data_IF_259216991973
#
_entry.id   IF_259216991973
#
_cell.length_a   1.000
_cell.length_b   1.000
_cell.length_c   1.000
_cell.angle_alpha   90.00
_cell.angle_beta   90.00
_cell.angle_gamma   90.00
#
_symmetry.space_group_name_H-M   'P 1'
#
loop_
_entity.id
_entity.type
_entity.pdbx_description
1 polymer ?
#
# COMPACT_ATOMS: atom_id res chain seq x y z
N UNK A 1 -11.31 -4.52 13.05
CA UNK A 1 -10.29 -3.72 12.89
C UNK A 1 -9.45 -3.85 11.26
N UNK A 2 -9.22 -5.70 11.32
CA UNK A 2 -8.64 -6.04 10.23
C UNK A 2 -7.56 -7.06 10.46
N UNK A 3 -6.72 -7.42 9.77
CA UNK A 3 -5.57 -8.22 9.79
C UNK A 3 -4.32 -7.09 9.01
N UNK A 4 -3.02 -7.41 9.73
CA UNK A 4 -1.93 -6.86 9.18
C UNK A 4 -0.91 -7.40 9.72
N UNK A 5 0.03 -7.69 9.80
CA UNK A 5 1.52 -8.39 10.28
C UNK A 5 2.00 -7.64 11.26
N UNK A 6 2.91 -8.76 12.23
CA UNK A 6 3.42 -8.27 13.39
C UNK A 6 4.21 -7.21 13.14
N UNK A 7 4.21 -6.23 14.21
CA UNK A 7 4.97 -4.50 13.70
C UNK A 7 4.61 -3.53 13.15
N UNK A 8 3.34 -4.35 12.28
CA UNK A 8 2.53 -3.17 12.11
C UNK A 8 1.31 -2.45 13.02
N UNK A 9 0.68 -1.45 12.34
CA UNK A 9 -0.47 -1.01 12.96
C UNK A 9 -2.10 -1.04 12.36
N UNK A 10 -2.85 -1.12 12.47
CA UNK A 10 -4.20 -0.70 11.83
C UNK A 10 -4.52 0.69 12.85
N UNK A 11 -4.97 1.31 11.93
CA UNK A 11 -6.22 2.86 12.11
C UNK A 11 -7.58 2.24 11.62
N UNK A 12 -8.10 2.88 12.39
CA UNK A 12 -9.53 2.87 11.62
C UNK A 12 -10.87 3.73 11.95
N UNK A 13 -11.26 5.00 11.37
CA UNK A 13 -12.46 5.48 11.77
C UNK A 13 -13.51 5.41 12.15
N UNK A 14 -13.98 5.36 13.24
CA UNK A 14 -15.31 5.58 14.00
C UNK A 14 -15.92 7.05 13.64
N UNK A 15 -17.28 6.72 13.30
CA UNK A 15 -18.54 7.83 13.32
C UNK A 15 -19.04 7.95 14.75
N UNK A 16 -18.90 8.63 15.60
CA UNK A 16 -19.43 8.40 17.23
C UNK A 16 -20.49 9.66 17.44
N UNK A 17 -22.05 9.43 17.64
CA UNK A 17 -22.98 10.52 17.81
C UNK A 17 -23.65 10.02 19.25
N UNK A 18 -23.95 11.64 19.83
CA UNK A 18 -25.30 11.02 21.03
C UNK A 18 -26.30 12.60 20.41
N UNK A 19 -27.71 12.24 21.11
CA UNK A 19 -28.13 13.46 20.91
C UNK A 19 -29.35 13.80 22.04
N UNK A 20 -29.77 15.13 22.07
CA UNK A 20 -30.40 15.39 23.19
C UNK A 20 -30.21 15.08 24.43
N UNK A 21 -28.40 15.79 24.75
CA UNK A 21 -27.90 15.89 25.62
C UNK A 21 -27.76 17.05 26.06
N UNK A 22 -27.51 17.57 27.56
CA UNK A 22 -27.69 18.77 27.82
C UNK A 22 -26.12 19.59 27.09
N UNK A 23 -26.40 20.67 26.90
CA UNK A 23 -25.33 21.64 26.19
C UNK A 23 -23.90 21.74 26.79
N UNK A 24 -23.68 21.60 28.12
CA UNK A 24 -22.67 21.28 28.81
C UNK A 24 -22.20 19.69 29.04
N UNK A 25 -22.72 19.10 28.11
CA UNK A 25 -22.36 17.70 28.51
C UNK A 25 -20.60 17.43 27.71
N UNK A 26 -20.31 15.73 28.07
CA UNK A 26 -19.22 16.08 27.98
C UNK A 26 -19.36 14.25 27.64
N UNK A 27 -18.60 13.70 26.14
CA UNK A 27 -18.57 12.42 25.79
C UNK A 27 -17.15 12.16 26.19
N UNK A 28 -16.78 11.50 26.89
CA UNK A 28 -15.57 10.37 27.52
C UNK A 28 -15.90 9.17 26.35
N UNK A 29 -14.53 8.96 25.45
CA UNK A 29 -14.84 7.76 24.73
C UNK A 29 -13.31 7.25 25.08
N UNK A 30 -13.27 5.60 25.48
CA UNK A 30 -12.71 5.15 25.83
C UNK A 30 -12.02 3.84 24.79
N UNK A 31 -11.02 3.03 24.76
CA UNK A 31 -10.37 2.03 24.00
C UNK A 31 -9.39 1.06 25.49
N UNK A 32 -9.98 0.14 25.25
CA UNK A 32 -9.00 -1.00 26.14
C UNK A 32 -8.68 -2.59 25.27
N UNK A 33 -7.34 -3.06 25.83
CA UNK A 33 -6.75 -4.41 25.78
C UNK A 33 -5.75 -4.11 24.32
N UNK A 34 -4.87 -2.79 24.27
CA UNK A 34 -4.22 -2.66 23.15
C UNK A 34 -4.53 -2.10 21.91
N UNK A 35 -5.84 -1.38 22.25
CA UNK A 35 -6.24 -0.35 21.18
C UNK A 35 -6.45 0.95 22.18
N UNK A 36 -5.86 1.99 20.81
CA UNK A 36 -5.85 3.70 21.45
C UNK A 36 -6.92 4.14 20.37
N UNK A 37 -7.29 5.17 21.13
CA UNK A 37 -8.37 6.20 20.25
C UNK A 37 -7.69 7.60 20.26
N UNK A 38 -7.98 8.37 19.19
CA UNK A 38 -7.08 9.79 18.89
C UNK A 38 -8.78 10.16 18.02
N UNK A 39 -8.46 11.71 18.09
CA UNK A 39 -9.73 12.24 17.33
C UNK A 39 -8.73 13.12 16.23
N UNK A 40 -7.35 13.15 15.69
CA UNK A 40 -6.03 14.04 15.41
C UNK A 40 -5.91 13.22 14.52
N UNK A 41 -6.13 11.83 14.60
CA UNK A 41 -4.99 10.72 14.18
C UNK A 41 -3.19 10.86 14.30
N UNK A 42 -2.67 11.91 15.49
CA UNK A 42 -1.91 12.26 15.66
C UNK A 42 -1.65 11.71 16.92
N UNK A 43 -2.38 12.28 17.96
CA UNK A 43 -2.02 12.27 19.27
C UNK A 43 -3.26 11.32 19.88
N UNK A 44 -2.37 9.88 20.34
CA UNK A 44 -3.55 8.09 20.72
C UNK A 44 -3.17 8.15 21.88
N UNK A 45 -3.80 7.40 22.40
CA UNK A 45 -4.53 7.39 24.28
C UNK A 45 -5.53 6.43 24.45
N UNK A 46 -5.79 6.06 25.59
CA UNK A 46 -6.71 5.33 26.10
C UNK A 46 -7.94 5.99 25.79
N UNK A 47 -8.11 7.18 26.62
CA UNK A 47 -9.22 8.11 26.35
C UNK A 47 -9.35 9.45 25.56
N UNK A 48 -10.05 9.85 25.31
CA UNK A 48 -10.58 11.36 24.62
C UNK A 48 -11.73 11.49 24.74
N UNK A 49 -11.69 13.11 24.99
CA UNK A 49 -12.97 13.90 25.31
C UNK A 49 -13.98 14.49 24.16
N UNK A 50 -14.81 14.66 24.34
CA UNK A 50 -15.63 15.45 23.21
C UNK A 50 -17.19 16.74 23.65
N UNK A 51 -16.61 17.63 24.06
CA UNK A 51 -17.71 18.98 24.28
C UNK A 51 -18.93 18.61 23.22
N UNK A 52 -20.09 18.72 24.09
CA UNK A 52 -21.25 19.03 23.46
C UNK A 52 -21.23 20.06 22.78
N UNK A 53 -22.00 20.20 21.58
CA UNK A 53 -22.38 21.46 20.74
C UNK A 53 -23.73 21.54 20.40
N UNK A 54 -24.09 22.66 21.54
CA UNK A 54 -25.74 22.30 21.80
C UNK A 54 -26.69 20.90 22.03
N UNK A 55 -27.01 20.55 21.71
CA UNK A 55 -27.86 19.69 22.46
C UNK A 55 -27.53 18.47 22.02
N UNK A 56 -26.18 18.07 21.39
CA UNK A 56 -25.72 16.77 20.46
C UNK A 56 -24.37 17.01 20.68
N UNK A 57 -23.65 15.43 20.57
CA UNK A 57 -22.20 15.23 20.10
C UNK A 57 -22.00 14.61 18.61
N UNK A 58 -21.48 15.30 17.81
CA UNK A 58 -20.82 14.35 16.67
C UNK A 58 -19.37 14.22 16.48
N UNK A 59 -18.95 13.18 16.50
CA UNK A 59 -17.67 13.85 16.54
C UNK A 59 -17.04 11.93 15.62
N UNK A 60 -15.89 12.34 14.65
CA UNK A 60 -15.07 11.12 14.17
C UNK A 60 -14.15 10.78 15.05
N UNK A 61 -13.82 9.84 15.20
CA UNK A 61 -12.25 9.38 16.03
C UNK A 61 -11.58 7.89 15.67
N UNK A 62 -10.30 8.29 15.53
CA UNK A 62 -9.41 7.20 15.03
C UNK A 62 -9.15 6.29 16.08
N UNK A 63 -9.12 4.92 15.61
CA UNK A 63 -8.83 4.03 16.76
C UNK A 63 -7.69 3.30 15.93
N UNK A 64 -6.86 2.72 16.84
CA UNK A 64 -5.46 2.44 16.34
C UNK A 64 -4.77 0.96 16.95
N UNK A 65 -4.38 -0.05 16.78
CA UNK A 65 -3.96 -0.57 17.29
C UNK A 65 -2.29 -1.11 17.03
N UNK A 66 -1.57 -1.38 17.86
CA UNK A 66 0.04 -1.39 17.31
C UNK A 66 -0.23 -3.55 17.33
N UNK A 67 -0.04 -4.47 16.30
CA UNK A 67 0.43 -5.83 16.41
C UNK A 67 1.40 -6.63 16.41
N UNK A 68 1.72 -6.13 18.00
CA UNK A 68 3.18 -6.53 18.29
C UNK A 68 3.67 -7.89 18.41
N UNK A 69 2.49 -9.14 18.94
CA UNK A 69 2.54 -10.30 18.87
C UNK A 69 1.59 -11.00 18.01
N UNK A 70 1.64 -11.99 17.09
CA UNK A 70 0.96 -12.83 16.16
C UNK A 70 -0.40 -12.92 17.25
N UNK A 71 -1.58 -13.02 16.57
CA UNK A 71 -2.99 -13.66 17.19
C UNK A 71 -3.55 -12.74 17.45
N UNK A 72 -5.07 -12.74 17.50
CA UNK A 72 -5.72 -11.70 17.84
C UNK A 72 -5.46 -11.32 19.00
N UNK A 73 -6.11 -10.04 18.61
CA UNK A 73 -6.54 -8.86 19.62
C UNK A 73 -8.04 -8.29 19.66
N UNK A 74 -8.34 -8.57 20.98
CA UNK A 74 -10.03 -8.26 21.09
C UNK A 74 -9.95 -6.92 22.03
N UNK A 75 -10.76 -5.80 22.29
CA UNK A 75 -10.97 -5.01 22.68
C UNK A 75 -12.60 -4.55 22.93
N UNK A 76 -12.69 -3.29 23.36
CA UNK A 76 -14.36 -2.48 23.47
C UNK A 76 -13.40 -0.73 22.70
N UNK A 77 -14.58 -0.05 22.04
CA UNK A 77 -14.40 0.95 21.82
C UNK A 77 -15.87 1.55 22.80
N UNK A 78 -15.67 2.42 23.68
CA UNK A 78 -16.94 2.67 24.62
C UNK A 78 -17.26 4.34 24.37
N UNK A 79 -18.21 4.58 24.38
CA UNK A 79 -18.30 5.83 24.35
C UNK A 79 -19.59 6.19 25.31
N UNK A 80 -19.15 7.26 26.56
CA UNK A 80 -20.13 7.53 27.81
C UNK A 80 -20.61 9.19 27.77
N UNK A 81 -21.84 9.19 28.29
CA UNK A 81 -22.08 10.58 28.39
C UNK A 81 -22.99 10.90 29.45
N UNK A 82 -22.52 10.94 30.56
CA UNK A 82 -23.51 10.95 31.61
C UNK A 82 -23.95 9.57 32.20
N UNK A 83 -25.08 9.29 32.31
CA UNK A 83 -25.28 7.17 32.92
C UNK A 83 -25.29 6.62 31.75
N UNK A 84 -25.51 7.18 30.44
CA UNK A 84 -25.23 6.29 28.98
C UNK A 84 -24.23 6.10 28.41
N UNK A 85 -24.33 4.69 28.21
CA UNK A 85 -22.93 4.16 27.66
C UNK A 85 -23.56 2.99 26.37
N UNK A 86 -22.48 3.26 25.37
CA UNK A 86 -22.93 2.54 24.42
C UNK A 86 -21.45 1.96 24.02
N UNK A 87 -21.24 0.87 23.54
CA UNK A 87 -19.79 -0.19 22.96
C UNK A 87 -20.37 -1.13 22.25
N UNK A 88 -18.85 -1.04 21.27
CA UNK A 88 -18.91 -1.87 19.98
C UNK A 88 -17.37 -2.64 20.54
N UNK A 89 -17.62 -3.98 20.48
CA UNK A 89 -16.26 -5.14 20.42
C UNK A 89 -15.86 -4.41 19.40
N UNK A 90 -14.40 -4.70 19.41
CA UNK A 90 -13.03 -4.32 18.43
C UNK A 90 -12.47 -5.61 18.40
N UNK A 91 -11.86 -6.17 17.38
CA UNK A 91 -10.98 -7.23 16.79
C UNK A 91 -9.91 -6.81 15.48
N UNK A 92 -9.01 -7.37 15.91
CA UNK A 92 -7.72 -7.05 15.35
C UNK A 92 -6.93 -8.28 15.04
N UNK A 93 -6.07 -8.55 14.55
CA UNK A 93 -5.45 -9.94 13.96
C UNK A 93 -4.19 -9.93 13.58
N UNK A 94 -2.90 -10.11 14.52
CA UNK A 94 -1.86 -9.60 14.10
C UNK A 94 -1.20 -11.07 12.94
N UNK A 95 -0.94 -10.93 11.76
CA UNK A 95 -0.23 -12.21 11.10
C UNK A 95 1.45 -12.22 11.54
N UNK A 96 1.50 -13.55 11.72
CA UNK A 96 3.24 -13.98 12.52
C UNK A 96 3.66 -14.31 10.97
N UNK A 97 4.68 -13.64 10.75
CA UNK A 97 5.53 -13.56 9.60
C UNK A 97 7.01 -15.00 10.24
N UNK A 98 6.90 -15.65 11.18
CA UNK A 98 7.65 -16.49 11.67
C UNK A 98 7.04 -17.72 10.97
N UNK A 99 7.89 -18.55 10.85
CA UNK A 99 7.83 -20.02 9.73
C UNK A 99 7.63 -19.92 8.47
N UNK A 100 7.40 -18.48 7.86
CA UNK A 100 7.52 -18.33 6.55
C UNK A 100 9.14 -18.07 5.84
N UNK A 101 9.45 -18.75 4.26
CA UNK A 101 10.62 -18.46 4.02
C UNK A 101 10.52 -17.32 3.10
N UNK A 102 11.75 -16.60 3.20
CA UNK A 102 11.74 -15.06 2.86
C UNK A 102 11.90 -15.54 1.01
N UNK A 103 11.27 -14.77 0.63
CA UNK A 103 11.39 -15.14 -0.80
C UNK A 103 11.33 -13.62 -1.82
N UNK A 104 12.10 -13.72 -3.03
CA UNK A 104 11.99 -12.65 -3.76
C UNK A 104 11.69 -12.92 -4.93
N UNK A 105 10.92 -12.38 -6.18
CA UNK A 105 10.85 -12.25 -7.60
C UNK A 105 11.48 -10.75 -7.50
N UNK A 106 12.34 -11.13 -8.73
CA UNK A 106 13.16 -9.79 -9.58
C UNK A 106 13.30 -9.62 -11.01
N UNK A 107 12.94 -9.01 -11.59
CA UNK A 107 13.41 -8.51 -12.88
C UNK A 107 14.37 -7.46 -13.51
N UNK A 108 15.40 -8.00 -13.63
CA UNK A 108 16.65 -7.29 -13.91
C UNK A 108 16.80 -6.01 -14.31
N UNK A 109 16.07 -6.51 -16.05
CA UNK A 109 15.87 -5.95 -16.91
C UNK A 109 17.22 -5.12 -17.12
N UNK A 110 18.53 -5.94 -17.44
CA UNK A 110 19.19 -5.67 -17.82
C UNK A 110 20.40 -5.91 -19.20
N UNK A 111 19.63 -7.08 -19.17
CA UNK A 111 19.83 -7.83 -20.82
C UNK A 111 18.87 -9.06 -21.35
N UNK A 112 17.64 -9.51 -20.12
CA UNK A 112 16.12 -9.53 -20.69
C UNK A 112 15.57 -8.95 -19.86
N UNK A 113 14.13 -9.99 -19.89
CA UNK A 113 12.88 -9.81 -19.13
C UNK A 113 12.87 -11.03 -18.47
N UNK A 114 13.35 -11.85 -18.66
CA UNK A 114 13.15 -12.85 -17.84
C UNK A 114 13.41 -12.81 -16.07
N UNK A 115 12.70 -12.99 -15.72
CA UNK A 115 12.72 -12.89 -13.90
C UNK A 115 13.76 -14.02 -13.54
N UNK A 116 14.12 -13.84 -12.24
CA UNK A 116 14.28 -14.42 -11.22
C UNK A 116 13.50 -14.49 -10.20
N UNK A 117 13.41 -15.82 -9.93
CA UNK A 117 12.56 -15.99 -8.61
C UNK A 117 13.10 -17.59 -7.63
N UNK A 118 12.90 -17.91 -6.83
CA UNK A 118 12.97 -19.06 -6.54
C UNK A 118 11.52 -20.26 -6.61
N UNK A 119 12.12 -21.40 -6.42
CA UNK A 119 10.82 -22.61 -6.60
C UNK A 119 9.86 -22.12 -5.60
N UNK A 120 9.62 -21.59 -5.00
CA UNK A 120 8.68 -21.12 -4.33
C UNK A 120 7.54 -20.18 -5.10
N UNK A 121 7.95 -19.17 -5.82
CA UNK A 121 6.82 -18.17 -6.33
C UNK A 121 6.95 -18.81 -8.07
N UNK A 122 5.55 -18.69 -8.93
CA UNK A 122 5.26 -18.32 -9.83
C UNK A 122 5.68 -17.25 -10.92
N UNK A 123 6.63 -16.67 -11.54
CA UNK A 123 6.45 -15.49 -11.65
C UNK A 123 6.03 -15.24 -13.49
N UNK A 124 6.01 -14.29 -14.19
CA UNK A 124 5.86 -14.17 -15.42
C UNK A 124 6.80 -13.49 -16.02
N UNK A 125 7.52 -13.59 -17.23
CA UNK A 125 7.94 -12.50 -17.90
C UNK A 125 7.24 -11.22 -18.07
N UNK A 126 7.81 -9.99 -18.04
CA UNK A 126 7.36 -9.12 -18.04
C UNK A 126 6.28 -8.47 -19.98
N UNK A 127 5.00 -7.85 -19.41
CA UNK A 127 4.26 -7.32 -20.06
C UNK A 127 4.43 -5.77 -20.66
N UNK A 128 4.80 -6.16 -21.73
CA UNK A 128 4.63 -4.28 -22.31
C UNK A 128 3.09 -4.28 -23.14
N UNK A 129 2.56 -3.27 -23.08
CA UNK A 129 1.47 -3.06 -23.10
C UNK A 129 1.74 -1.46 -23.89
N UNK A 130 1.32 -0.99 -25.55
CA UNK A 130 1.97 -0.17 -26.87
C UNK A 130 3.16 0.33 -26.56
N UNK A 131 4.16 -0.33 -25.88
CA UNK A 131 5.26 0.09 -25.48
C UNK A 131 6.24 -1.46 -25.98
N UNK A 132 7.41 -0.80 -26.49
CA UNK A 132 8.81 -1.77 -26.77
C UNK A 132 10.05 -1.40 -26.51
N UNK A 133 10.43 -2.60 -25.93
CA UNK A 133 12.05 -2.42 -25.67
C UNK A 133 12.94 -1.97 -26.66
N UNK A 134 13.52 -0.42 -26.92
CA UNK A 134 14.88 -0.13 -27.60
C UNK A 134 15.78 -0.66 -27.74
N UNK A 135 16.37 -1.43 -26.70
CA UNK A 135 17.45 -2.30 -25.81
C UNK A 135 17.77 -2.06 -24.68
N UNK A 136 18.48 -2.86 -24.28
CA UNK A 136 19.08 -3.15 -22.53
C UNK A 136 20.51 -2.05 -23.10
N UNK A 137 21.18 -1.93 -21.77
CA UNK A 137 21.99 -1.37 -21.70
C UNK A 137 23.01 -0.84 -20.50
N UNK A 138 24.03 0.09 -20.85
CA UNK A 138 24.31 0.70 -19.68
C UNK A 138 23.79 2.09 -19.75
N UNK A 139 23.64 2.64 -18.85
CA UNK A 139 23.49 4.05 -18.97
C UNK A 139 24.96 5.37 -18.50
N UNK A 140 25.34 5.31 -18.66
CA UNK A 140 26.47 6.28 -18.86
C UNK A 140 27.60 5.62 -18.44
N UNK A 141 28.78 5.79 -18.15
CA UNK A 141 30.17 5.06 -17.45
C UNK A 141 29.89 4.43 -16.88
N UNK A 142 29.07 4.28 -16.05
CA UNK A 142 28.82 2.84 -14.91
C UNK A 142 28.59 1.54 -15.68
N UNK A 143 29.29 0.53 -15.62
CA UNK A 143 28.87 -0.91 -16.27
C UNK A 143 28.06 -1.59 -15.28
N UNK A 144 27.31 -0.90 -14.32
CA UNK A 144 26.26 -1.53 -13.46
C UNK A 144 25.44 -1.36 -13.32
N UNK A 145 25.18 0.22 -13.59
CA UNK A 145 23.46 0.66 -13.75
C UNK A 145 23.39 0.53 -15.28
N UNK A 146 23.60 -1.31 -15.54
CA UNK A 146 22.39 -1.12 -16.93
C UNK A 146 20.89 -1.13 -16.53
N UNK A 147 20.01 -0.79 -17.90
CA UNK A 147 18.62 -0.70 -17.41
C UNK A 147 17.85 -1.57 -19.21
N UNK A 148 16.85 -1.41 -19.14
CA UNK A 148 15.87 -1.53 -20.27
C UNK A 148 15.68 -0.16 -20.80
N UNK A 149 15.79 0.39 -21.91
CA UNK A 149 14.75 1.35 -22.36
C UNK A 149 14.23 1.43 -23.10
N UNK A 150 12.96 1.68 -22.99
CA UNK A 150 10.78 1.45 -23.26
C UNK A 150 10.98 2.96 -24.05
N UNK A 151 9.96 2.50 -25.21
CA UNK A 151 9.44 3.38 -26.11
C UNK A 151 8.23 3.29 -26.73
N UNK A 152 7.24 4.28 -26.89
CA UNK A 152 5.91 3.77 -27.71
C UNK A 152 6.12 3.07 -28.73
N UNK A 153 5.21 2.12 -29.06
CA UNK A 153 5.08 1.20 -30.68
C UNK A 153 4.66 2.30 -31.74
N UNK A 154 3.81 3.31 -31.48
CA UNK A 154 3.45 4.19 -32.26
C UNK A 154 4.61 5.22 -32.88
N UNK A 155 4.86 5.90 -32.31
CA UNK A 155 5.94 6.85 -32.99
C UNK A 155 7.66 6.29 -32.49
N UNK A 156 7.87 5.24 -31.56
CA UNK A 156 9.74 5.10 -31.28
C UNK A 156 9.80 6.18 -29.89
N UNK A 157 9.45 7.38 -29.91
CA UNK A 157 9.63 7.95 -28.66
C UNK A 157 8.22 8.34 -27.73
N UNK A 158 9.00 9.35 -26.79
CA UNK A 158 7.61 9.38 -25.67
C UNK A 158 6.89 10.32 -26.17
N UNK A 159 5.62 10.84 -26.31
CA UNK A 159 4.69 11.56 -27.19
C UNK A 159 4.91 13.22 -26.54
N UNK A 160 5.43 14.57 -27.19
CA UNK A 160 5.65 15.63 -26.88
C UNK A 160 4.51 16.06 -26.58
N UNK A 161 4.34 16.80 -24.84
CA UNK A 161 3.08 17.09 -24.66
C UNK A 161 1.90 16.60 -24.16
N UNK A 162 2.46 14.92 -24.02
CA UNK A 162 1.20 14.56 -23.20
C UNK A 162 1.57 15.00 -21.73
N UNK A 163 0.38 15.23 -21.20
CA UNK A 163 0.52 15.75 -19.60
C UNK A 163 -0.51 14.48 -18.96
N UNK A 164 -1.16 14.02 -19.32
CA UNK A 164 -2.26 13.07 -19.01
C UNK A 164 -1.73 11.49 -19.16
N UNK A 165 -1.72 10.42 -18.20
CA UNK A 165 -1.95 9.35 -17.87
C UNK A 165 -2.45 8.73 -19.42
N UNK A 166 -1.76 7.91 -19.68
CA UNK A 166 -2.00 6.97 -21.42
C UNK A 166 -2.33 5.25 -20.80
N UNK A 167 -4.12 5.48 -20.00
CA UNK A 167 -4.07 4.32 -19.73
C UNK A 167 -3.71 2.89 -20.33
N UNK A 168 -3.51 2.80 -21.58
CA UNK A 168 -3.06 1.80 -22.33
C UNK A 168 -1.72 1.36 -22.85
N UNK A 169 -0.94 2.92 -21.89
CA UNK A 169 0.57 2.24 -22.39
C UNK A 169 1.31 2.22 -20.85
N UNK A 170 1.69 1.00 -20.66
CA UNK A 170 2.02 0.30 -18.94
C UNK A 170 3.01 -1.25 -19.69
N UNK A 171 3.84 -1.16 -18.66
CA UNK A 171 4.46 -2.90 -18.13
C UNK A 171 4.21 -3.16 -17.39
N UNK A 172 3.75 -4.33 -17.14
CA UNK A 172 3.01 -5.39 -15.99
C UNK A 172 4.39 -6.46 -15.85
N UNK A 173 4.10 -6.84 -14.47
CA UNK A 173 4.85 -7.93 -13.71
C UNK A 173 4.06 -8.33 -13.36
N UNK A 174 3.96 -9.91 -13.28
CA UNK A 174 3.10 -10.50 -12.19
C UNK A 174 3.70 -11.66 -11.65
N UNK A 175 2.91 -12.13 -10.83
CA UNK A 175 3.45 -13.19 -9.68
C UNK A 175 2.10 -14.06 -9.48
N UNK A 176 2.67 -15.52 -9.19
CA UNK A 176 1.31 -16.06 -8.89
C UNK A 176 1.55 -16.96 -7.77
N UNK A 177 0.29 -16.93 -6.52
CA UNK A 177 0.38 -18.25 -5.67
C UNK A 177 0.54 -19.43 -6.18
N UNK A 178 1.54 -20.10 -5.86
CA UNK A 178 1.38 -21.41 -6.19
C UNK A 178 0.35 -22.20 -5.46
N UNK A 179 -0.42 -23.32 -5.76
CA UNK A 179 -1.44 -24.25 -4.91
C UNK A 179 -0.89 -24.56 -3.59
N UNK A 180 -1.87 -24.51 -2.77
CA UNK A 180 -0.93 -24.77 -1.16
C UNK A 180 -0.05 -23.97 -0.48
N UNK A 181 0.02 -22.80 -1.05
CA UNK A 181 0.89 -21.73 -0.10
C UNK A 181 0.08 -20.31 -0.15
N UNK A 182 0.44 -19.50 0.89
CA UNK A 182 -0.17 -18.08 0.62
C UNK A 182 1.61 -17.00 0.91
N UNK A 183 1.46 -15.90 0.55
CA UNK A 183 2.58 -15.71 0.76
C UNK A 183 2.36 -13.91 0.94
N UNK A 184 3.35 -13.13 1.26
CA UNK A 184 2.61 -11.84 1.60
C UNK A 184 3.88 -10.54 1.02
N UNK A 185 3.56 -9.75 0.58
CA UNK A 185 4.32 -8.46 -0.37
C UNK A 185 4.44 -7.92 0.84
N UNK A 186 5.83 -7.35 1.40
CA UNK A 186 6.12 -6.39 2.73
C UNK A 186 6.63 -5.48 1.37
N UNK A 187 7.11 -5.55 0.34
CA UNK A 187 7.71 -4.61 -0.36
C UNK A 187 7.79 -4.22 -1.60
N UNK A 188 7.70 -3.39 -2.50
CA UNK A 188 8.14 -3.27 -4.02
C UNK A 188 8.82 -2.35 -4.22
N UNK A 189 10.13 -2.47 -4.75
CA UNK A 189 10.86 -1.60 -5.28
C UNK A 189 11.56 -1.67 -6.97
N UNK A 190 12.02 -0.36 -7.44
CA UNK A 190 11.97 -0.20 -8.59
C UNK A 190 12.87 0.84 -9.05
N UNK A 191 13.88 0.21 -9.96
CA UNK A 191 15.01 1.62 -10.78
C UNK A 191 14.08 2.03 -11.64
N UNK A 192 14.29 3.50 -12.05
CA UNK A 192 13.62 4.17 -12.73
C UNK A 192 14.24 5.54 -12.95
N UNK A 193 14.42 6.01 -14.69
CA UNK A 193 14.77 7.54 -15.09
C UNK A 193 14.38 7.60 -16.18
N UNK A 194 14.05 8.99 -16.87
CA UNK A 194 13.63 9.53 -17.92
C UNK A 194 15.19 9.33 -18.56
N UNK A 195 14.95 9.37 -19.89
CA UNK A 195 16.42 9.01 -21.18
C UNK A 195 15.80 10.08 -22.04
N UNK A 196 17.09 11.17 -22.27
CA UNK A 196 16.70 11.75 -23.48
C UNK A 196 16.07 13.63 -23.06
N UNK A 197 15.96 14.45 -23.75
CA UNK A 197 15.57 15.83 -23.74
C UNK A 197 14.68 16.37 -23.07
N UNK A 198 13.68 15.03 -23.23
CA UNK A 198 11.92 15.29 -22.52
C UNK A 198 11.70 14.36 -21.42
N UNK A 199 10.86 15.60 -20.45
CA UNK A 199 10.64 15.01 -18.94
C UNK A 199 9.80 13.60 -19.31
N UNK A 200 9.69 12.76 -18.39
CA UNK A 200 9.15 11.73 -18.48
C UNK A 200 8.21 11.50 -16.95
N UNK A 201 7.11 11.27 -17.18
CA UNK A 201 6.05 10.75 -15.96
C UNK A 201 5.37 9.50 -15.18
N UNK A 202 5.37 9.08 -14.37
CA UNK A 202 4.66 7.65 -14.18
C UNK A 202 3.67 7.41 -12.99
N UNK A 203 3.03 6.35 -13.08
CA UNK A 203 2.58 5.77 -12.03
C UNK A 203 2.62 4.55 -11.52
N UNK A 204 3.16 4.38 -10.65
CA UNK A 204 3.17 2.80 -10.10
C UNK A 204 1.55 2.25 -9.21
N UNK A 205 1.31 1.09 -10.32
CA UNK A 205 -0.07 0.22 -9.52
C UNK A 205 0.37 -0.77 -9.09
N UNK A 206 -0.32 -1.82 -7.86
CA UNK A 206 -0.64 -2.84 -7.97
C UNK A 206 -1.61 -3.22 -7.84
N UNK A 207 -2.25 -4.49 -8.22
CA UNK A 207 -3.57 -5.20 -8.00
C UNK A 207 -3.29 -6.48 -7.81
N UNK A 208 -4.21 -6.85 -6.92
CA UNK A 208 -4.37 -8.57 -6.57
C UNK A 208 -5.45 -9.54 -7.43
N UNK A 209 -5.94 -8.90 -8.17
CA UNK A 209 -6.48 -9.62 -9.25
C UNK A 209 -6.01 -9.81 -10.28
N UNK A 210 -6.14 -10.71 -11.29
CA UNK A 210 -5.02 -10.90 -12.16
C UNK A 210 -5.83 -10.82 -13.81
N UNK A 211 -6.67 -10.14 -13.79
CA UNK A 211 -7.23 -8.88 -14.38
C UNK A 211 -6.57 -7.75 -14.04
N UNK A 212 -6.01 -7.14 -13.49
CA UNK A 212 -5.36 -5.90 -12.67
C UNK A 212 -6.78 -4.91 -12.56
N UNK A 213 -7.62 -5.37 -12.00
CA UNK A 213 -9.04 -4.98 -11.64
C UNK A 213 -8.57 -4.13 -10.29
N UNK A 214 -9.40 -2.92 -9.99
CA UNK A 214 -9.17 -2.47 -8.45
C UNK A 214 -7.88 -1.69 -8.44
N UNK A 215 -6.74 -1.43 -9.29
CA UNK A 215 -5.52 -1.11 -8.73
C UNK A 215 -5.36 -0.29 -7.76
N UNK A 216 -4.59 -0.46 -6.99
CA UNK A 216 -3.79 0.53 -5.93
C UNK A 216 -2.74 1.11 -6.41
N UNK A 217 -2.94 2.86 -6.44
CA UNK A 217 -1.69 3.54 -6.40
C UNK A 217 -0.58 3.43 -5.64
N UNK A 218 0.68 3.26 -5.68
CA UNK A 218 1.95 3.20 -4.67
C UNK A 218 2.43 4.22 -4.69
N UNK A 219 2.67 4.82 -6.22
CA UNK A 219 3.66 5.89 -6.41
C UNK A 219 3.63 6.86 -7.87
N UNK A 220 3.83 8.35 -7.93
CA UNK A 220 3.54 8.88 -9.10
C UNK A 220 4.81 10.06 -8.78
N UNK A 221 5.56 9.90 -10.11
CA UNK A 221 6.50 11.36 -10.02
C UNK A 221 6.12 11.89 -11.59
N UNK A 222 6.15 13.04 -11.59
CA UNK A 222 6.22 13.83 -13.02
C UNK A 222 7.35 14.26 -13.34
N UNK A 223 7.91 14.78 -14.39
CA UNK A 223 9.15 15.10 -15.22
C UNK A 223 10.18 14.85 -14.51
N UNK A 224 10.32 13.28 -14.36
CA UNK A 224 11.47 12.39 -14.27
C UNK A 224 12.32 12.89 -15.51
N UNK A 225 13.69 13.45 -14.76
CA UNK A 225 14.74 13.90 -15.94
C UNK A 225 15.74 13.10 -16.68
N UNK A 226 16.52 13.20 -17.07
CA UNK A 226 17.72 12.41 -17.74
C UNK A 226 19.24 12.41 -16.43
N UNK A 227 18.42 11.49 -15.32
CA UNK A 227 19.27 11.44 -14.28
C UNK A 227 19.59 9.24 -14.13
N UNK A 228 20.86 9.15 -13.46
CA UNK A 228 20.94 7.47 -13.22
C UNK A 228 19.46 7.57 -12.63
N UNK A 229 19.24 5.95 -12.71
CA UNK A 229 17.86 5.58 -12.08
C UNK A 229 18.01 5.43 -10.44
N UNK A 230 17.16 5.64 -9.85
CA UNK A 230 16.80 6.25 -8.65
C UNK A 230 16.50 5.35 -8.11
N UNK A 231 16.66 4.19 -7.12
CA UNK A 231 15.99 3.29 -6.25
C UNK A 231 14.77 3.77 -6.05
N UNK A 232 13.42 3.31 -5.67
CA UNK A 232 12.40 3.84 -5.02
C UNK A 232 11.57 2.23 -4.24
N UNK A 233 11.78 2.40 -3.37
CA UNK A 233 11.07 1.45 -2.28
C UNK A 233 9.59 1.73 -1.46
N UNK A 234 8.54 0.89 -2.08
CA UNK A 234 7.44 1.22 -0.97
C UNK A 234 7.37 -0.34 -0.10
N UNK A 235 6.68 0.32 1.27
CA UNK A 235 6.44 -0.86 2.17
C UNK A 235 4.90 -0.95 1.58
N UNK A 236 4.62 -2.30 1.51
CA UNK A 236 3.16 -2.83 1.23
C UNK A 236 2.70 -3.60 1.98
N UNK A 237 1.68 -3.89 2.37
CA UNK A 237 1.23 -5.21 2.84
C UNK A 237 -0.42 -5.85 2.57
N UNK A 238 0.18 -6.39 1.26
CA UNK A 238 -0.78 -7.35 0.45
C UNK A 238 -0.46 -9.30 0.82
N UNK A 239 -1.66 -9.79 1.13
CA UNK A 239 -1.80 -11.16 1.20
C UNK A 239 -2.09 -11.74 -0.48
N UNK A 240 -1.50 -12.89 -0.87
CA UNK A 240 -1.77 -13.13 -1.97
C UNK A 240 -2.28 -14.86 -1.60
N UNK A 241 -3.44 -15.14 -2.14
CA UNK A 241 -4.29 -16.37 -1.39
C UNK A 241 -3.84 -17.44 -2.70
N UNK A 242 -3.84 -18.50 -2.04
CA UNK A 242 -3.59 -19.95 -3.60
C UNK A 242 -4.68 -19.69 -4.55
N UNK A 243 -4.16 -19.24 -5.62
CA UNK A 243 -4.53 -19.33 -7.15
C UNK A 243 -4.49 -17.34 -7.30
N UNK A 244 -4.28 -16.36 -6.09
CA UNK A 244 -4.53 -15.46 -6.55
C UNK A 244 -3.25 -14.94 -7.60
N UNK A 245 -2.68 -14.00 -7.76
CA UNK A 245 -1.95 -13.09 -8.75
C UNK A 245 -1.83 -11.33 -8.52
#
# INVERSE_FOLDING_TARGET
>A
MGKAYQGQSIVKEFNISAFSVDADSEMTITTGNGFLVSLDKTNYGNSVTVNANGNNIITSVYVKTNLNNPGEITGTLTASVGSQTASINLRAEAISLTGGTETSAIWRLTSSCEPEANDLLTVSEQSLYDLTVKQYGSIGTEPEARTMQMLTTTSGTWGVGEIDEVSTRYTQFQITCPADYSFAVDKISYYISGRGGSAVSYHAYYSTNSDFSNPVLIDEKVNITKDMPTLVEFPVTVEIEEGQS
#
